data_IF_794498178786
#
_entry.id   IF_794498178786
#
_cell.length_a   1.000
_cell.length_b   1.000
_cell.length_c   1.000
_cell.angle_alpha   90.00
_cell.angle_beta   90.00
_cell.angle_gamma   90.00
#
_symmetry.space_group_name_H-M   'P 1'
#
loop_
_entity.id
_entity.type
_entity.pdbx_description
1 polymer ?
#
# COMPACT_ATOMS: atom_id res chain seq x y z
N UNK A 1 10.21 -12.21 -5.29
CA UNK A 1 8.54 -11.92 -5.06
C UNK A 1 8.57 -10.21 -4.84
N UNK A 2 7.86 -9.67 -5.82
CA UNK A 2 7.73 -8.24 -5.52
C UNK A 2 5.95 -7.99 -4.95
N UNK A 3 5.86 -6.87 -4.39
CA UNK A 3 5.02 -6.82 -3.17
C UNK A 3 4.78 -4.73 -3.62
N UNK A 4 3.66 -4.71 -4.17
CA UNK A 4 3.23 -3.05 -4.47
C UNK A 4 2.07 -2.58 -5.22
N UNK A 5 1.85 -1.63 -5.25
CA UNK A 5 0.20 -1.09 -5.42
C UNK A 5 0.07 -1.84 -7.21
N UNK A 6 -0.96 -1.81 -7.53
CA UNK A 6 -1.34 -2.47 -8.78
C UNK A 6 -1.10 -1.32 -9.77
N UNK A 7 -0.71 -1.87 -10.85
CA UNK A 7 -0.34 -1.02 -12.25
C UNK A 7 -0.88 0.20 -12.59
N UNK A 8 -2.38 1.01 -11.77
CA UNK A 8 -2.96 2.25 -11.55
C UNK A 8 -1.92 3.08 -11.58
N UNK A 9 -2.20 4.46 -12.16
CA UNK A 9 -1.43 5.52 -12.72
C UNK A 9 -0.94 6.03 -11.22
N UNK A 10 0.39 6.04 -10.56
CA UNK A 10 1.45 6.58 -10.01
C UNK A 10 0.40 7.71 -9.45
N UNK A 11 0.46 8.37 -8.43
CA UNK A 11 0.06 9.58 -7.93
C UNK A 11 1.37 10.38 -7.79
N UNK A 12 1.10 11.56 -7.69
CA UNK A 12 2.08 12.37 -7.69
C UNK A 12 2.23 13.12 -6.37
N UNK A 13 3.37 13.68 -5.80
CA UNK A 13 3.69 13.70 -4.29
C UNK A 13 2.30 15.11 -3.92
N UNK A 14 1.79 16.46 -4.98
CA UNK A 14 1.15 17.28 -5.08
C UNK A 14 -0.02 16.64 -4.43
N UNK A 15 -0.16 15.07 -5.47
CA UNK A 15 -2.33 14.64 -5.59
C UNK A 15 -1.57 14.11 -3.78
N UNK A 16 -1.22 13.27 -3.49
CA UNK A 16 -0.85 12.92 -2.29
C UNK A 16 -0.84 13.71 -1.28
N UNK A 17 0.00 14.80 -0.98
CA UNK A 17 -0.08 15.74 0.01
C UNK A 17 -1.72 16.48 0.33
N UNK A 18 -2.26 16.82 -1.30
CA UNK A 18 -3.63 17.43 -0.77
C UNK A 18 -4.90 16.69 -0.35
N UNK A 19 -4.63 15.41 -0.91
CA UNK A 19 -5.18 14.33 0.02
C UNK A 19 -5.33 14.37 1.05
N UNK A 20 -4.07 14.08 1.58
CA UNK A 20 -4.09 14.13 2.97
C UNK A 20 -4.22 15.20 3.64
N UNK A 21 -4.39 16.32 3.52
CA UNK A 21 -4.91 18.02 4.09
C UNK A 21 -6.30 17.55 3.83
N UNK A 22 -7.34 17.18 2.93
CA UNK A 22 -8.40 16.94 3.08
C UNK A 22 -8.72 16.10 4.10
N UNK A 23 -8.10 14.36 4.25
CA UNK A 23 -8.56 14.16 5.06
C UNK A 23 -8.11 14.38 6.60
N UNK A 24 -7.20 15.31 6.89
CA UNK A 24 -6.45 15.86 8.12
C UNK A 24 -7.88 16.80 8.59
N UNK A 25 -8.15 17.80 7.40
CA UNK A 25 -9.64 18.04 7.81
C UNK A 25 -9.01 19.72 7.99
N UNK A 26 -7.65 20.21 8.12
CA UNK A 26 -6.83 21.51 8.43
C UNK A 26 -5.69 21.59 7.46
N UNK A 27 -5.29 22.78 7.14
CA UNK A 27 -3.76 22.93 6.98
C UNK A 27 -3.77 23.49 5.32
N UNK A 28 -2.69 23.89 4.78
CA UNK A 28 -2.96 24.01 3.25
C UNK A 28 -0.98 22.69 2.98
N UNK A 29 -1.65 22.91 1.64
CA UNK A 29 0.05 22.17 0.56
C UNK A 29 0.31 24.26 0.10
N UNK A 30 1.53 23.47 -0.10
CA UNK A 30 2.70 24.95 -0.20
C UNK A 30 3.65 24.33 -1.42
N UNK A 31 3.41 24.59 -2.65
CA UNK A 31 4.55 23.69 -3.67
C UNK A 31 5.33 25.11 -3.75
N UNK A 32 6.77 24.44 -3.32
CA UNK A 32 7.49 25.68 -3.46
C UNK A 32 7.97 25.26 -5.19
N UNK A 33 8.27 26.24 -5.78
CA UNK A 33 8.81 26.32 -6.68
C UNK A 33 10.63 25.20 -7.18
N UNK A 34 10.15 24.63 -8.44
CA UNK A 34 11.17 23.54 -8.54
C UNK A 34 12.54 24.10 -8.81
N UNK A 35 13.35 24.22 -7.84
CA UNK A 35 14.70 24.48 -8.23
C UNK A 35 15.17 23.49 -8.32
N UNK A 36 16.52 23.84 -9.41
CA UNK A 36 17.27 22.54 -10.33
C UNK A 36 17.80 21.95 -9.11
N UNK A 37 16.91 20.95 -8.27
CA UNK A 37 17.91 19.90 -7.18
C UNK A 37 18.82 18.85 -8.38
N UNK A 38 19.34 17.88 -7.47
CA UNK A 38 19.96 16.63 -8.10
C UNK A 38 19.04 16.46 -8.63
N UNK A 39 19.15 15.16 -10.22
CA UNK A 39 18.39 14.60 -11.54
C UNK A 39 18.13 13.61 -10.34
N UNK A 40 16.44 13.30 -9.57
CA UNK A 40 16.34 11.99 -8.91
C UNK A 40 16.41 11.22 -10.16
N UNK A 41 16.54 10.06 -9.99
CA UNK A 41 15.77 8.73 -10.84
C UNK A 41 14.78 9.40 -11.54
N UNK A 42 14.39 8.66 -12.57
CA UNK A 42 12.83 7.93 -13.44
C UNK A 42 11.91 7.49 -12.13
N UNK A 43 10.86 7.39 -12.02
CA UNK A 43 9.80 6.69 -11.26
C UNK A 43 10.07 4.99 -11.17
N UNK A 44 10.62 4.83 -9.99
CA UNK A 44 11.23 3.59 -9.84
C UNK A 44 9.80 2.47 -9.47
N UNK A 45 9.06 1.81 -10.34
CA UNK A 45 7.63 0.79 -9.90
C UNK A 45 8.44 -0.53 -10.11
N UNK A 46 7.77 -1.10 -8.92
CA UNK A 46 8.17 -2.69 -8.95
C UNK A 46 6.66 -3.45 -9.56
N UNK A 47 7.49 -4.10 -11.10
CA UNK A 47 6.25 -5.15 -11.32
C UNK A 47 6.11 -6.46 -9.92
N UNK A 48 4.68 -6.51 -10.19
CA UNK A 48 4.63 -7.42 -8.90
C UNK A 48 3.33 -8.29 -9.66
N UNK A 49 3.12 -8.57 -10.75
CA UNK A 49 2.65 -9.41 -11.26
C UNK A 49 2.97 -10.89 -11.29
N UNK A 50 4.33 -11.27 -10.66
CA UNK A 50 4.35 -12.71 -10.39
C UNK A 50 3.72 -13.07 -9.01
N UNK A 51 3.70 -12.04 -7.89
CA UNK A 51 2.92 -12.16 -6.92
C UNK A 51 1.45 -12.24 -6.90
N UNK A 52 0.86 -11.16 -8.10
CA UNK A 52 -0.42 -11.84 -8.58
C UNK A 52 -0.86 -13.13 -9.24
N UNK A 53 -0.10 -13.43 -9.82
CA UNK A 53 -0.06 -14.87 -10.83
C UNK A 53 0.27 -15.92 -9.87
N UNK A 54 0.65 -16.55 -8.92
CA UNK A 54 1.30 -17.26 -8.73
C UNK A 54 0.73 -17.26 -6.97
N UNK A 55 0.69 -16.27 -6.18
CA UNK A 55 0.11 -15.96 -5.10
C UNK A 55 -0.95 -15.90 -4.65
N UNK A 56 -2.17 -15.01 -6.13
CA UNK A 56 -3.25 -14.69 -5.65
C UNK A 56 -3.34 -13.30 -4.91
N UNK A 57 -2.15 -12.81 -5.22
CA UNK A 57 -1.78 -11.82 -3.93
C UNK A 57 -2.13 -10.43 -4.81
N UNK A 58 -2.85 -9.47 -3.73
CA UNK A 58 -3.15 -7.90 -4.31
C UNK A 58 -3.39 -6.67 -3.20
N UNK A 59 -3.19 -5.51 -3.44
CA UNK A 59 -3.32 -4.29 -2.39
C UNK A 59 -5.15 -4.65 -2.01
N UNK A 60 -5.23 -4.70 -0.86
CA UNK A 60 -7.00 -4.66 -0.43
C UNK A 60 -7.10 -3.46 0.20
N UNK A 61 -6.73 -2.35 0.22
CA UNK A 61 -6.86 -0.86 0.56
C UNK A 61 -6.63 0.06 -0.97
N UNK A 62 -7.83 0.84 -0.96
CA UNK A 62 -7.93 1.64 -1.89
C UNK A 62 -6.61 3.10 -1.67
N UNK A 63 -6.04 3.90 -2.36
CA UNK A 63 -5.48 5.41 -1.90
C UNK A 63 -5.69 5.89 -0.88
N UNK A 64 -7.11 6.37 -1.61
CA UNK A 64 -7.99 7.30 -0.35
C UNK A 64 -7.87 6.39 0.87
N UNK A 65 -8.26 5.18 1.26
CA UNK A 65 -8.23 4.04 2.38
C UNK A 65 -6.95 4.21 3.28
N UNK A 66 -5.86 3.86 2.19
CA UNK A 66 -4.69 4.14 3.20
C UNK A 66 -4.04 5.53 3.86
N UNK A 67 -4.71 6.43 2.98
CA UNK A 67 -4.35 7.87 3.11
C UNK A 67 -5.25 7.97 4.37
N UNK A 68 -6.45 7.45 4.27
CA UNK A 68 -7.29 8.00 5.83
C UNK A 68 -7.01 7.32 7.22
N UNK A 69 -6.38 5.96 6.90
CA UNK A 69 -6.47 5.22 7.84
C UNK A 69 -4.63 5.72 8.32
N UNK A 70 -3.78 6.43 7.77
CA UNK A 70 -2.64 7.01 8.25
C UNK A 70 -3.00 8.34 8.75
N UNK A 71 -3.90 9.04 8.56
CA UNK A 71 -4.41 10.54 9.12
C UNK A 71 -4.59 10.09 10.44
N UNK A 72 -5.79 9.41 10.39
CA UNK A 72 -6.57 8.41 11.71
C UNK A 72 -5.13 8.18 12.51
N UNK A 73 -4.50 7.61 12.44
CA UNK A 73 -3.06 7.06 13.01
C UNK A 73 -2.73 8.21 13.66
N UNK A 74 -2.03 9.05 13.20
CA UNK A 74 -1.52 10.17 13.54
C UNK A 74 -2.09 11.15 13.64
N UNK A 75 -3.56 11.40 14.26
CA UNK A 75 -4.04 11.77 14.21
C UNK A 75 -4.11 11.83 16.12
N UNK A 76 -4.54 10.27 16.23
CA UNK A 76 -4.72 9.10 17.43
C UNK A 76 -3.14 9.82 18.13
N UNK A 77 -2.18 9.32 17.90
CA UNK A 77 -0.65 9.78 18.22
C UNK A 77 -0.91 10.57 19.11
N UNK A 78 -1.07 12.15 18.28
CA UNK A 78 -0.92 13.58 18.40
C UNK A 78 -1.76 13.99 19.57
N UNK A 79 -3.09 13.15 19.87
CA UNK A 79 -4.29 13.87 20.68
C UNK A 79 -4.19 12.88 22.01
N UNK A 80 -3.98 11.38 21.75
CA UNK A 80 -3.99 10.82 23.08
C UNK A 80 -2.76 9.56 22.33
N UNK A 81 -1.76 9.18 22.76
CA UNK A 81 -0.45 8.82 22.64
C UNK A 81 -1.32 7.38 23.10
N UNK A 82 -1.51 7.40 24.15
CA UNK A 82 -1.79 5.80 25.02
C UNK A 82 -3.09 5.24 24.12
N UNK A 83 -3.26 5.61 23.36
CA UNK A 83 -4.61 4.95 22.12
C UNK A 83 -3.96 4.44 21.28
N UNK A 84 -2.34 4.77 20.52
CA UNK A 84 -1.88 4.53 19.82
C UNK A 84 -2.03 2.47 19.44
N UNK A 85 -2.11 2.13 20.88
CA UNK A 85 -1.83 0.49 20.27
C UNK A 85 -3.51 0.14 19.87
N UNK A 86 -4.46 1.16 20.55
CA UNK A 86 -5.51 0.46 20.09
C UNK A 86 -5.65 0.66 18.58
N UNK A 87 -5.68 1.74 17.97
CA UNK A 87 -5.89 1.71 16.43
C UNK A 87 -5.17 1.13 15.80
N UNK A 88 -3.77 1.00 16.31
CA UNK A 88 -2.79 0.07 15.41
C UNK A 88 -3.38 -1.68 15.02
N UNK A 89 -3.78 -2.21 16.46
CA UNK A 89 -4.61 -3.18 16.99
C UNK A 89 -6.10 -3.55 15.86
N UNK A 90 -6.59 -2.30 15.68
CA UNK A 90 -8.08 -1.93 14.85
C UNK A 90 -8.18 -2.12 13.96
N UNK A 91 -6.68 -1.29 13.08
CA UNK A 91 -6.34 -1.67 11.61
C UNK A 91 -6.33 -2.65 11.34
N UNK A 92 -5.57 -3.36 11.75
CA UNK A 92 -5.01 -4.95 11.70
C UNK A 92 -6.13 -6.04 11.29
N UNK A 93 -7.04 -5.67 12.37
CA UNK A 93 -8.28 -6.53 12.24
C UNK A 93 -9.21 -5.95 11.47
N UNK A 94 -8.94 -4.78 11.22
CA UNK A 94 -9.77 -4.28 9.85
C UNK A 94 -9.20 -5.10 8.47
N UNK A 95 -7.94 -5.23 8.61
CA UNK A 95 -7.49 -5.73 7.59
C UNK A 95 -7.35 -7.31 7.48
N UNK A 96 -7.49 -8.13 8.04
CA UNK A 96 -7.57 -9.47 8.89
C UNK A 96 -9.08 -9.53 7.95
N UNK A 97 -10.17 -8.73 8.69
CA UNK A 97 -11.51 -9.16 8.19
C UNK A 97 -11.91 -8.69 6.14
N UNK A 98 -11.34 -7.42 5.79
CA UNK A 98 -10.72 -7.35 4.80
C UNK A 98 -10.52 -8.88 3.77
N UNK A 99 -8.94 -9.13 4.52
CA UNK A 99 -9.05 -10.74 3.54
C UNK A 99 -9.81 -11.32 3.59
N UNK A 100 -10.67 -12.20 4.58
CA UNK A 100 -11.40 -12.98 4.54
C UNK A 100 -13.34 -12.56 4.02
N UNK A 101 -12.94 -11.35 3.44
CA UNK A 101 -14.27 -11.05 2.67
C UNK A 101 -14.03 -10.84 1.47
N UNK A 102 -12.48 -10.93 1.26
CA UNK A 102 -12.09 -10.79 -0.29
C UNK A 102 -11.98 -11.77 -0.82
N UNK A 103 -13.02 -12.20 -2.20
CA UNK A 103 -12.90 -13.57 -2.75
C UNK A 103 -11.27 -13.96 -3.03
N UNK A 104 -10.92 -14.63 -3.17
CA UNK A 104 -9.28 -14.84 -3.83
C UNK A 104 -9.58 -15.66 -4.91
N UNK A 105 -8.65 -14.63 -5.81
CA UNK A 105 -8.51 -15.26 -7.59
C UNK A 105 -7.85 -15.93 -7.06
N UNK A 106 -8.27 -17.34 -7.90
CA UNK A 106 -7.83 -18.65 -7.87
C UNK A 106 -7.45 -19.29 -6.75
N UNK A 107 -6.79 -20.84 -7.16
CA UNK A 107 -6.57 -21.70 -5.46
C UNK A 107 -5.90 -21.79 -4.76
N UNK A 108 -6.82 -21.62 -4.11
CA UNK A 108 -5.41 -22.25 -2.05
C UNK A 108 -3.87 -22.50 -2.59
N UNK A 109 -3.17 -21.57 -2.85
CA UNK A 109 -1.46 -22.22 -2.81
C UNK A 109 -1.89 -23.42 -1.56
N UNK A 110 -1.47 -24.11 -2.59
CA UNK A 110 -1.34 -25.62 -1.76
C UNK A 110 0.07 -26.27 -1.04
N UNK A 111 1.35 -24.90 -1.52
CA UNK A 111 2.63 -25.30 -0.85
C UNK A 111 3.70 -25.82 -2.15
N UNK A 112 3.07 -25.96 -2.84
CA UNK A 112 3.59 -26.24 -4.32
C UNK A 112 3.97 -25.12 -5.36
N UNK A 113 4.87 -25.13 -5.77
CA UNK A 113 5.69 -24.38 -6.52
C UNK A 113 5.64 -24.62 -8.33
N UNK A 114 4.78 -24.63 -8.65
CA UNK A 114 4.13 -24.76 -10.62
C UNK A 114 5.49 -25.19 -11.04
N UNK A 115 6.62 -23.87 -10.72
CA UNK A 115 8.33 -23.88 -11.70
C UNK A 115 9.35 -25.11 -11.54
N UNK A 116 8.85 -26.15 -10.30
CA UNK A 116 9.45 -26.83 -10.38
C UNK A 116 10.01 -28.10 -10.78
N UNK A 117 9.43 -27.68 -11.93
CA UNK A 117 9.25 -28.70 -13.05
C UNK A 117 10.23 -28.41 -13.82
N UNK A 118 11.52 -28.66 -13.96
CA UNK A 118 12.29 -29.11 -14.89
C UNK A 118 13.66 -28.41 -14.62
N UNK A 119 14.20 -29.01 -13.71
CA UNK A 119 15.47 -29.08 -13.06
C UNK A 119 15.65 -30.20 -13.23
N UNK A 120 16.63 -31.14 -13.90
CA UNK A 120 17.56 -32.04 -14.01
C UNK A 120 18.96 -31.59 -13.59
N UNK A 121 19.68 -32.11 -13.33
CA UNK A 121 20.81 -31.73 -13.08
C UNK A 121 21.66 -32.59 -14.08
N UNK A 122 22.54 -32.31 -14.98
CA UNK A 122 23.52 -33.11 -15.62
C UNK A 122 25.20 -32.81 -15.26
#
# INVERSE_FOLDING_TARGET
WNFGPSDSSPLTVSEIAHRFVQSWGRGQVIEAETTAGPHEARLLQLDSSKARAELSWQPLLTTRERLDWTVDWYKTWQQSPDEVWNITSQQIQNMETKIRSTPLFGQVWNGQDPSTKNWRAA
#
